data_IF_764131424825
#
_entry.id   IF_764131424825
#
_cell.length_a   1.000
_cell.length_b   1.000
_cell.length_c   1.000
_cell.angle_alpha   90.00
_cell.angle_beta   90.00
_cell.angle_gamma   90.00
#
_symmetry.space_group_name_H-M   'P 1'
#
loop_
_entity.id
_entity.type
_entity.pdbx_description
1 polymer ?
#
# COMPACT_ATOMS: atom_id res chain seq x y z
N UNK A 1 6.07 -26.97 -48.56
CA UNK A 1 6.11 -25.65 -48.44
C UNK A 1 4.93 -25.10 -47.39
N UNK A 2 3.77 -26.07 -47.73
CA UNK A 2 2.46 -25.99 -46.90
C UNK A 2 2.58 -25.82 -44.99
N UNK A 3 3.63 -26.52 -44.22
CA UNK A 3 4.18 -26.79 -43.44
C UNK A 3 4.67 -25.41 -42.29
N UNK A 4 5.11 -24.02 -43.57
CA UNK A 4 6.13 -22.85 -42.87
C UNK A 4 4.79 -21.69 -42.74
N UNK A 5 4.14 -21.69 -43.64
CA UNK A 5 2.77 -20.77 -44.21
C UNK A 5 1.86 -21.04 -42.69
N UNK A 6 1.42 -22.18 -42.26
CA UNK A 6 0.62 -22.23 -41.53
C UNK A 6 1.45 -21.37 -39.59
N UNK A 7 2.81 -21.65 -39.83
CA UNK A 7 3.83 -21.09 -38.54
C UNK A 7 3.62 -19.31 -38.24
N UNK A 8 3.37 -18.52 -39.59
CA UNK A 8 3.67 -17.75 -39.59
C UNK A 8 2.28 -16.62 -39.21
N UNK A 9 1.25 -17.26 -39.31
CA UNK A 9 -0.23 -16.77 -39.24
C UNK A 9 -0.79 -16.72 -37.67
N UNK A 10 0.11 -18.40 -36.89
CA UNK A 10 -0.13 -18.20 -35.23
C UNK A 10 0.59 -17.16 -34.60
N UNK A 11 1.79 -16.61 -35.08
CA UNK A 11 2.68 -15.63 -34.19
C UNK A 11 1.58 -13.93 -34.37
N UNK A 12 1.35 -13.78 -35.44
CA UNK A 12 0.32 -12.84 -35.67
C UNK A 12 -0.86 -12.74 -34.57
N UNK A 13 -1.28 -13.37 -34.97
CA UNK A 13 -2.58 -13.64 -33.47
C UNK A 13 -2.30 -13.49 -32.40
N UNK A 14 -0.89 -13.88 -32.04
CA UNK A 14 -0.50 -13.77 -30.26
C UNK A 14 -0.01 -12.63 -30.19
N UNK A 15 0.52 -11.27 -31.00
CA UNK A 15 0.87 -10.57 -30.80
C UNK A 15 -0.33 -9.18 -30.55
N UNK A 16 -1.79 -9.88 -31.60
CA UNK A 16 -3.38 -8.98 -31.67
C UNK A 16 -3.53 -8.88 -30.53
N UNK A 17 -3.54 -10.09 -29.18
CA UNK A 17 -3.89 -10.25 -27.91
C UNK A 17 -3.34 -9.60 -26.93
N UNK A 18 -2.11 -8.96 -27.24
CA UNK A 18 -1.78 -8.26 -26.02
C UNK A 18 -1.89 -7.19 -26.16
N UNK A 19 -1.97 -6.67 -27.82
CA UNK A 19 -2.54 -5.08 -27.67
C UNK A 19 -3.61 -4.50 -27.09
N UNK A 20 -4.70 -5.44 -27.25
CA UNK A 20 -5.96 -5.66 -26.41
C UNK A 20 -6.36 -5.80 -25.38
N UNK A 21 -5.39 -5.82 -24.68
CA UNK A 21 -5.47 -6.04 -22.73
C UNK A 21 -4.84 -4.59 -22.16
N UNK A 22 -6.31 -3.75 -22.62
CA UNK A 22 -6.44 -2.49 -21.80
C UNK A 22 -6.50 -3.28 -20.35
N UNK A 23 -5.39 -3.43 -19.36
CA UNK A 23 -6.22 -3.59 -18.25
C UNK A 23 -7.12 -2.63 -17.91
N UNK A 24 -8.21 -3.50 -17.56
CA UNK A 24 -9.68 -3.43 -17.27
C UNK A 24 -9.21 -2.11 -16.31
N UNK A 25 -9.67 -0.85 -15.60
CA UNK A 25 -9.86 0.11 -14.46
C UNK A 25 -10.48 -1.05 -13.95
N UNK A 26 -9.77 -1.71 -12.45
CA UNK A 26 -10.01 -2.56 -11.92
C UNK A 26 -11.76 -1.75 -11.15
N UNK A 27 -12.40 -2.24 -11.59
CA UNK A 27 -13.55 -1.72 -11.06
C UNK A 27 -13.73 -2.97 -9.50
N UNK A 28 -13.34 -2.73 -8.63
CA UNK A 28 -13.14 -3.20 -7.74
C UNK A 28 -13.10 -2.53 -6.70
N UNK A 29 -13.49 -0.88 -6.72
CA UNK A 29 -13.41 0.35 -5.73
C UNK A 29 -14.74 0.22 -5.63
N UNK A 30 -15.17 0.22 -4.49
CA UNK A 30 -16.64 0.86 -4.30
C UNK A 30 -16.83 1.87 -4.78
N UNK A 31 -17.95 2.69 -5.32
CA UNK A 31 -18.65 3.60 -5.75
C UNK A 31 -18.01 4.82 -5.38
N UNK A 32 -17.61 4.86 -4.48
CA UNK A 32 -17.51 6.48 -3.25
C UNK A 32 -15.82 6.18 -2.90
N UNK A 33 -15.31 5.82 -3.45
CA UNK A 33 -13.48 5.32 -3.24
C UNK A 33 -12.88 6.55 -3.73
N UNK A 34 -11.92 7.62 -3.45
CA UNK A 34 -11.04 8.44 -4.01
C UNK A 34 -9.75 8.00 -3.86
N UNK A 35 -8.85 7.08 -2.75
CA UNK A 35 -7.80 6.77 -2.84
C UNK A 35 -7.78 5.30 -2.87
N UNK A 36 -6.56 4.90 -3.66
CA UNK A 36 -6.18 3.46 -2.98
C UNK A 36 -4.56 3.73 -2.63
N UNK A 37 -4.70 2.40 -1.43
CA UNK A 37 -3.16 2.87 -1.15
C UNK A 37 -2.71 1.06 -1.38
N UNK A 38 -1.47 0.68 -1.44
CA UNK A 38 -0.63 -0.23 -1.34
C UNK A 38 0.40 -0.02 0.00
N UNK A 39 0.56 -0.56 0.68
CA UNK A 39 1.44 -0.27 1.54
C UNK A 39 1.91 -1.65 1.95
N UNK A 40 3.65 -1.63 1.91
CA UNK A 40 3.98 -3.02 2.46
C UNK A 40 5.39 -2.74 3.03
N UNK A 41 5.42 -2.77 4.44
CA UNK A 41 6.39 -3.09 5.47
C UNK A 41 7.22 -3.88 5.99
N UNK A 42 8.75 -4.01 6.11
CA UNK A 42 9.37 -5.71 6.51
C UNK A 42 10.63 -4.72 7.44
N UNK A 43 10.52 -5.22 8.77
CA UNK A 43 11.84 -5.16 9.87
C UNK A 43 12.12 -6.08 10.40
N UNK A 44 13.22 -6.38 10.09
CA UNK A 44 13.98 -7.89 11.29
C UNK A 44 14.81 -7.19 11.85
N UNK A 45 15.57 -6.69 12.24
CA UNK A 45 16.60 -5.96 12.73
C UNK A 45 16.19 -5.00 14.27
N UNK A 46 16.00 -6.17 15.37
CA UNK A 46 15.45 -6.08 16.45
C UNK A 46 16.23 -4.38 17.42
N UNK A 47 17.64 -4.45 16.52
CA UNK A 47 18.64 -3.10 17.11
C UNK A 47 18.36 -1.91 16.51
N UNK A 48 17.15 -1.82 15.30
CA UNK A 48 17.19 -0.54 14.19
C UNK A 48 15.88 -0.14 15.00
N UNK A 49 16.23 0.86 15.25
CA UNK A 49 14.96 2.57 16.33
C UNK A 49 13.60 2.13 15.61
N UNK A 50 13.97 1.88 14.65
CA UNK A 50 11.87 2.01 13.43
C UNK A 50 11.63 0.79 14.00
N UNK A 51 12.62 -0.22 13.95
CA UNK A 51 12.41 -1.72 14.19
C UNK A 51 11.45 -1.67 15.86
N UNK A 52 11.98 -1.00 16.61
CA UNK A 52 11.57 -1.45 18.25
C UNK A 52 10.57 -0.19 18.28
N UNK A 53 10.20 0.78 17.83
CA UNK A 53 9.44 1.93 17.96
C UNK A 53 8.64 2.41 17.14
N UNK A 54 8.90 2.20 15.80
CA UNK A 54 7.83 2.70 14.75
C UNK A 54 6.90 1.27 13.75
N UNK A 55 7.54 0.39 13.85
CA UNK A 55 7.13 -1.02 12.72
C UNK A 55 6.40 -1.80 13.58
N UNK A 56 7.64 -2.04 14.58
CA UNK A 56 7.51 -3.20 15.12
C UNK A 56 8.44 -4.42 14.23
N UNK A 57 8.73 -5.17 15.49
CA UNK A 57 9.54 -6.23 14.30
C UNK A 57 8.80 -7.52 13.78
N UNK A 58 9.30 -7.77 12.08
CA UNK A 58 8.20 -8.48 11.56
C UNK A 58 7.50 -7.44 9.98
N UNK A 59 7.06 -8.05 10.00
CA UNK A 59 6.09 -6.82 8.44
C UNK A 59 4.92 -7.00 8.28
N UNK A 60 4.47 -6.00 7.67
CA UNK A 60 3.58 -5.34 7.45
C UNK A 60 2.95 -5.37 5.59
N UNK A 61 1.33 -5.63 5.60
CA UNK A 61 1.24 -5.55 4.34
C UNK A 61 -0.42 -4.94 4.72
N UNK A 62 -0.89 -3.84 4.06
CA UNK A 62 -1.89 -3.32 3.57
C UNK A 62 -2.22 -2.83 2.38
N UNK A 63 -3.66 -3.68 2.04
CA UNK A 63 -3.97 -2.30 0.79
C UNK A 63 -5.34 -2.11 1.57
N UNK A 64 -5.75 -0.50 1.14
CA UNK A 64 -6.79 0.08 1.20
C UNK A 64 -7.46 1.24 0.50
N UNK A 65 -8.72 0.87 0.78
CA UNK A 65 -9.67 2.04 -0.44
C UNK A 65 -9.93 2.74 0.46
N UNK A 66 -10.09 4.43 0.33
CA UNK A 66 -10.50 5.36 1.29
C UNK A 66 -12.41 6.36 0.16
N UNK A 67 -12.56 5.94 1.23
CA UNK A 67 -14.21 6.61 0.65
C UNK A 67 -14.15 8.12 0.44
N UNK A 68 -14.69 9.39 0.10
CA UNK A 68 -15.02 10.61 -0.41
C UNK A 68 -15.60 11.12 1.33
N UNK A 69 -15.92 10.34 2.25
CA UNK A 69 -16.90 10.40 3.37
C UNK A 69 -16.15 10.05 4.76
N UNK A 70 -14.75 9.91 4.43
CA UNK A 70 -13.74 10.15 5.17
C UNK A 70 -13.72 8.39 5.92
N UNK A 71 -14.74 7.41 5.08
CA UNK A 71 -14.31 5.99 5.25
C UNK A 71 -13.62 5.39 4.74
N UNK A 72 -13.53 4.08 4.83
CA UNK A 72 -13.09 3.08 3.84
C UNK A 72 -13.17 1.41 4.37
N UNK A 73 -12.15 0.63 3.47
CA UNK A 73 -12.04 -0.62 3.48
C UNK A 73 -10.87 -0.79 3.38
N UNK A 74 -10.17 -1.94 4.46
CA UNK A 74 -9.10 -2.35 4.32
C UNK A 74 -8.68 -3.56 4.32
N UNK A 75 -7.55 -4.42 3.99
CA UNK A 75 -7.31 -5.61 3.92
C UNK A 75 -5.63 -6.00 4.81
N UNK A 76 -5.59 -6.00 5.79
CA UNK A 76 -4.32 -6.37 6.73
C UNK A 76 -3.59 -7.45 6.72
N UNK A 77 -2.67 -7.86 6.70
CA UNK A 77 -1.63 -8.94 6.66
C UNK A 77 -0.47 -7.95 7.94
N UNK A 78 -0.39 -9.04 9.15
CA UNK A 78 0.77 -8.89 9.56
C UNK A 78 1.62 -9.95 10.13
N UNK A 79 2.74 -9.82 10.61
CA UNK A 79 3.28 -10.69 11.20
C UNK A 79 4.59 -10.32 11.87
N UNK A 80 4.72 -10.48 13.31
CA UNK A 80 5.75 -9.74 14.65
C UNK A 80 6.63 -11.50 14.86
N UNK A 81 7.67 -10.73 15.06
CA UNK A 81 8.33 -11.52 16.21
C UNK A 81 9.05 -11.06 17.83
N UNK A 82 9.52 -11.57 18.41
CA UNK A 82 9.75 -11.69 19.66
C UNK A 82 8.65 -10.73 20.82
N UNK A 83 7.39 -11.07 20.72
CA UNK A 83 6.60 -10.32 21.43
C UNK A 83 6.58 -11.06 22.82
N UNK A 84 6.62 -10.33 24.31
CA UNK A 84 6.73 -10.96 25.18
C UNK A 84 5.46 -12.10 25.50
N UNK A 85 4.21 -12.02 24.94
CA UNK A 85 3.03 -12.86 24.98
C UNK A 85 3.25 -14.07 23.87
N UNK A 86 4.10 -13.95 23.14
CA UNK A 86 4.17 -14.41 21.69
C UNK A 86 5.74 -14.55 21.00
N UNK A 87 6.48 -15.41 21.82
CA UNK A 87 7.72 -15.08 21.73
C UNK A 87 8.54 -15.71 20.07
N UNK A 88 7.42 -16.90 20.11
CA UNK A 88 7.51 -17.67 18.62
C UNK A 88 7.22 -17.09 17.23
N UNK A 89 6.64 -15.66 17.99
CA UNK A 89 5.49 -14.91 16.92
C UNK A 89 4.46 -15.17 16.97
N UNK A 90 3.56 -14.26 15.91
CA UNK A 90 2.52 -14.26 15.86
C UNK A 90 1.98 -13.45 14.55
N UNK A 91 1.26 -14.26 13.32
CA UNK A 91 0.71 -13.57 11.98
C UNK A 91 -1.04 -13.74 11.98
N UNK A 92 -1.34 -12.14 11.60
CA UNK A 92 -2.74 -12.02 11.36
C UNK A 92 -2.88 -11.27 10.40
N UNK A 93 -4.68 -11.01 9.96
CA UNK A 93 -5.19 -10.21 8.74
C UNK A 93 -5.85 -10.84 8.55
N UNK A 94 -6.62 -10.16 7.84
CA UNK A 94 -7.62 -9.70 7.23
C UNK A 94 -8.76 -8.10 6.88
N UNK A 95 -10.21 -8.38 6.27
CA UNK A 95 -10.67 -7.19 6.17
C UNK A 95 -11.19 -6.67 7.37
N UNK A 96 -10.42 -5.04 7.31
CA UNK A 96 -11.24 -4.42 8.84
C UNK A 96 -11.47 -2.83 8.10
N UNK A 97 -12.79 -2.60 8.23
CA UNK A 97 -12.99 -0.92 8.38
C UNK A 97 -12.11 0.01 8.84
N UNK A 98 -11.84 0.75 8.11
CA UNK A 98 -10.94 2.09 8.49
C UNK A 98 -11.85 3.79 8.56
N UNK A 99 -10.90 4.40 8.62
CA UNK A 99 -11.49 5.96 8.95
C UNK A 99 -10.13 6.55 8.26
N UNK A 100 -9.97 7.53 7.76
CA UNK A 100 -8.87 8.54 7.41
C UNK A 100 -9.21 10.23 7.50
N UNK A 101 -7.67 10.72 7.25
CA UNK A 101 -8.10 11.89 7.29
C UNK A 101 -6.43 12.56 6.60
N UNK A 102 -6.73 13.76 5.60
CA UNK A 102 -5.31 14.32 5.57
C UNK A 102 -4.61 14.79 7.02
N UNK A 103 -3.71 14.99 7.26
CA UNK A 103 -2.58 15.51 7.90
C UNK A 103 -1.21 16.36 7.07
N UNK A 104 -1.56 17.83 7.74
CA UNK A 104 -0.01 18.24 6.45
C UNK A 104 1.28 18.17 7.60
N UNK A 105 2.21 18.25 7.41
CA UNK A 105 3.11 18.11 8.34
C UNK A 105 4.68 18.69 7.84
N UNK A 106 5.43 19.59 8.29
CA UNK A 106 6.74 19.91 7.33
C UNK A 106 7.99 19.49 8.07
N UNK A 107 7.81 18.55 8.96
CA UNK A 107 9.14 17.59 9.95
C UNK A 107 8.93 16.64 9.53
N UNK A 108 9.79 15.74 9.97
CA UNK A 108 10.20 14.24 9.24
C UNK A 108 8.92 13.36 9.45
N UNK A 109 9.33 12.62 8.72
CA UNK A 109 7.56 11.74 8.60
C UNK A 109 7.69 10.38 9.34
N UNK A 110 8.41 9.97 9.96
CA UNK A 110 8.52 9.39 11.50
C UNK A 110 7.54 10.10 12.33
N UNK A 111 7.90 11.16 12.32
CA UNK A 111 6.85 11.69 13.84
C UNK A 111 5.56 11.71 14.01
N UNK A 112 4.69 11.26 12.43
CA UNK A 112 3.54 11.10 11.94
C UNK A 112 3.44 9.83 11.53
N UNK A 113 4.25 8.63 12.14
CA UNK A 113 4.49 7.55 11.65
C UNK A 113 4.41 6.95 9.95
N UNK A 114 4.79 7.85 9.61
CA UNK A 114 5.27 7.99 7.69
C UNK A 114 6.30 7.83 8.03
N UNK A 115 7.27 6.66 6.71
CA UNK A 115 8.19 6.34 6.26
C UNK A 115 8.85 7.24 4.99
N UNK A 116 7.82 7.31 4.14
CA UNK A 116 7.88 8.01 2.60
C UNK A 116 7.66 10.04 3.21
N UNK A 117 8.47 10.29 2.62
CA UNK A 117 7.57 11.89 2.59
C UNK A 117 7.43 11.77 1.23
N UNK A 118 6.49 13.08 2.10
CA UNK A 118 5.09 13.37 0.66
C UNK A 118 5.91 15.18 0.33
N UNK A 119 6.03 15.04 -1.01
CA UNK A 119 6.42 16.15 -1.84
C UNK A 119 5.34 17.25 -1.27
N UNK A 120 3.88 17.29 -1.25
CA UNK A 120 3.13 18.75 -0.41
C UNK A 120 2.96 18.37 0.63
N UNK A 121 4.18 17.76 1.49
CA UNK A 121 3.80 17.76 3.23
C UNK A 121 2.79 17.49 3.61
N UNK A 122 1.79 16.62 2.64
CA UNK A 122 0.29 15.97 2.97
C UNK A 122 0.24 14.50 3.23
N UNK A 123 -0.42 14.15 4.00
CA UNK A 123 -0.07 12.63 4.54
C UNK A 123 -1.99 11.83 4.98
N UNK A 124 -2.27 10.62 4.46
CA UNK A 124 -3.15 10.39 4.88
C UNK A 124 -2.86 9.36 6.13
N UNK A 125 -3.70 9.75 7.03
CA UNK A 125 -3.62 8.75 8.42
C UNK A 125 -4.72 7.87 8.18
N UNK A 126 -4.50 6.73 8.04
CA UNK A 126 -5.52 5.95 8.18
C UNK A 126 -5.54 4.89 9.63
N UNK A 127 -7.00 4.84 10.05
CA UNK A 127 -7.09 4.32 11.45
C UNK A 127 -8.21 3.08 11.09
N UNK A 128 -8.29 1.84 12.35
CA UNK A 128 -9.19 1.14 12.44
C UNK A 128 -10.06 1.71 13.73
N UNK A 129 -10.81 1.51 14.31
CA UNK A 129 -11.18 1.82 15.83
C UNK A 129 -10.60 0.81 16.51
N UNK A 130 -9.61 0.16 16.36
CA UNK A 130 -8.54 -0.60 17.33
C UNK A 130 -7.43 0.69 17.58
N UNK A 131 -7.22 1.54 16.72
CA UNK A 131 -6.01 3.24 16.53
C UNK A 131 -5.70 2.97 15.23
N UNK A 132 -4.67 3.66 15.22
CA UNK A 132 -3.58 4.41 14.15
C UNK A 132 -2.99 2.97 13.28
N UNK A 133 -3.43 2.77 12.27
CA UNK A 133 -3.05 1.67 11.36
C UNK A 133 -1.95 1.63 10.12
N UNK A 134 -2.05 3.09 9.22
CA UNK A 134 -0.50 3.54 8.88
C UNK A 134 -0.87 4.81 8.45
N UNK A 135 0.53 5.57 8.54
CA UNK A 135 0.41 6.88 7.66
C UNK A 135 1.19 6.87 6.43
N UNK A 136 0.72 7.08 4.98
CA UNK A 136 1.09 7.47 3.88
C UNK A 136 0.95 8.79 3.20
N UNK A 137 2.11 9.10 1.92
CA UNK A 137 1.99 10.37 1.31
C UNK A 137 0.39 10.17 0.57
N UNK A 138 0.10 11.44 0.91
CA UNK A 138 -1.46 12.11 -0.38
C UNK A 138 -0.88 12.48 -1.30
N UNK A 139 -0.02 12.87 -1.80
CA UNK A 139 0.50 12.55 -3.37
C UNK A 139 0.33 11.22 -4.24
N UNK A 140 -0.01 11.41 -5.03
CA UNK A 140 0.13 9.42 -5.53
C UNK A 140 1.50 9.52 -6.33
N UNK A 141 1.35 8.53 -6.35
CA UNK A 141 2.88 7.80 -6.53
C UNK A 141 3.36 6.53 -6.22
N UNK A 142 4.54 6.09 -6.59
CA UNK A 142 5.25 5.09 -5.79
C UNK A 142 6.57 5.54 -5.28
N UNK A 143 6.29 5.21 -3.46
CA UNK A 143 7.38 5.52 -2.72
C UNK A 143 8.26 4.59 -2.31
N UNK A 144 9.32 4.82 -2.14
CA UNK A 144 10.25 3.56 -1.70
C UNK A 144 11.08 3.92 -0.29
N UNK A 145 10.91 3.52 0.60
CA UNK A 145 11.96 3.52 2.09
C UNK A 145 13.21 2.26 2.40
N UNK A 146 13.99 2.97 2.66
CA UNK A 146 15.21 1.61 3.08
C UNK A 146 15.94 2.52 4.14
N UNK A 147 16.22 1.72 5.45
CA UNK A 147 16.91 1.82 6.21
C UNK A 147 18.29 1.10 6.81
N UNK A 148 19.49 1.33 6.12
CA UNK A 148 19.76 -0.17 6.10
C UNK A 148 19.74 -1.66 6.39
N UNK A 149 20.22 -2.45 6.43
CA UNK A 149 19.67 -3.86 5.86
C UNK A 149 18.80 -4.17 6.78
N UNK A 150 17.63 -4.96 6.90
CA UNK A 150 15.90 -5.36 6.99
C UNK A 150 15.33 -4.44 7.59
N UNK A 151 15.28 -3.31 7.32
CA UNK A 151 14.27 -2.03 7.22
C UNK A 151 13.95 -1.70 5.71
N UNK A 152 12.61 -1.76 5.41
CA UNK A 152 12.18 -1.46 4.48
C UNK A 152 10.95 -1.28 4.34
N UNK A 153 10.29 -0.57 3.35
CA UNK A 153 9.06 -0.29 3.14
C UNK A 153 8.47 0.27 1.61
N UNK A 154 7.45 -0.17 0.73
CA UNK A 154 7.58 0.69 -0.28
C UNK A 154 5.69 0.95 -0.41
N UNK A 155 5.76 1.56 -0.50
CA UNK A 155 4.19 2.57 -0.47
C UNK A 155 3.07 2.93 -1.93
N UNK A 156 2.35 2.25 -2.22
CA UNK A 156 1.62 2.76 -4.03
C UNK A 156 0.49 3.83 -3.50
N UNK A 157 0.49 4.80 -4.04
CA UNK A 157 -0.90 5.70 -3.87
C UNK A 157 -1.61 6.21 -5.38
N UNK A 158 -2.57 5.89 -5.32
CA UNK A 158 -3.17 6.39 -6.15
C UNK A 158 -4.16 7.07 -5.92
N UNK A 159 -4.48 8.60 -6.80
CA UNK A 159 -6.07 8.82 -6.60
C UNK A 159 -6.95 8.43 -7.62
N UNK A 160 -7.91 8.40 -7.29
CA UNK A 160 -8.87 7.46 -8.71
C UNK A 160 -9.51 9.02 -9.69
N UNK A 161 -9.00 8.62 -10.67
CA UNK A 161 -9.72 9.97 -11.51
C UNK A 161 -10.80 10.43 -12.06
N UNK A 162 -11.08 11.21 -11.82
CA UNK A 162 -12.75 11.96 -11.75
C UNK A 162 -13.35 11.89 -10.25
N UNK A 163 -12.93 11.70 -9.24
CA UNK A 163 -12.54 11.48 -8.06
C UNK A 163 -12.19 12.40 -6.94
N UNK A 164 -13.58 13.28 -6.97
CA UNK A 164 -12.93 14.73 -5.53
C UNK A 164 -12.36 13.63 -4.12
N UNK A 165 -11.28 13.76 -3.78
CA UNK A 165 -10.96 13.98 -2.54
C UNK A 165 -11.48 15.04 -1.63
N UNK A 166 -12.83 14.53 -1.07
CA UNK A 166 -12.99 16.27 -0.22
C UNK A 166 -11.61 16.00 1.53
N UNK A 167 -10.86 16.95 1.21
CA UNK A 167 -9.87 17.09 2.29
C UNK A 167 -10.87 17.57 3.91
#
# INVERSE_FOLDING_TARGET
MKKIALSLIATLALTALIAGSTASSAAAYGNDAVYQIEFSGNCDNPANFLCTNVFGVGGIWVWAALDVDHSGDATVAFCAHGLPTAPHGIAAGGPVEVTWSVVHWEGPPFAIGSVNQDPSNNYLAISTTQGPLITVPATPGHYSFRDGPAVQAQTQVVLIPGRVANP
#
